data_IF_244916822623
#
_entry.id   IF_244916822623
#
_cell.length_a   1.000
_cell.length_b   1.000
_cell.length_c   1.000
_cell.angle_alpha   90.00
_cell.angle_beta   90.00
_cell.angle_gamma   90.00
#
_symmetry.space_group_name_H-M   'P 1'
#
loop_
_entity.id
_entity.type
_entity.pdbx_description
1 polymer ?
#
# COMPACT_ATOMS: atom_id res chain seq x y z
N UNK A 1 45.15 2.37 -105.48
CA UNK A 1 43.70 2.55 -105.75
C UNK A 1 43.00 2.10 -104.18
N UNK A 2 41.95 2.45 -103.80
CA UNK A 2 41.36 2.72 -102.24
C UNK A 2 41.51 1.40 -101.25
N UNK A 3 41.43 1.29 -99.91
CA UNK A 3 41.23 0.66 -98.95
C UNK A 3 39.75 -0.24 -98.78
N UNK A 4 39.64 -1.61 -98.75
CA UNK A 4 39.10 -1.54 -96.96
C UNK A 4 39.59 -2.99 -96.26
N UNK A 5 39.26 -3.20 -94.88
CA UNK A 5 38.84 -3.78 -94.14
C UNK A 5 39.62 -5.12 -93.71
N UNK A 6 40.26 -5.39 -92.29
CA UNK A 6 39.55 -6.52 -91.27
C UNK A 6 39.77 -7.32 -91.17
N UNK A 7 40.52 -8.14 -90.83
CA UNK A 7 40.35 -8.25 -88.88
C UNK A 7 41.88 -8.17 -88.38
N UNK A 8 42.47 -7.85 -87.19
CA UNK A 8 43.11 -8.10 -86.32
C UNK A 8 42.61 -8.95 -85.53
N UNK A 9 43.17 -9.74 -85.28
CA UNK A 9 42.79 -10.99 -84.01
C UNK A 9 43.65 -10.40 -83.20
N UNK A 10 43.18 -9.49 -82.16
CA UNK A 10 43.85 -9.32 -80.88
C UNK A 10 43.54 -10.15 -80.01
N UNK A 11 44.38 -10.90 -79.52
CA UNK A 11 45.03 -11.73 -78.27
C UNK A 11 44.79 -11.07 -77.36
N UNK A 12 43.24 -12.06 -76.41
CA UNK A 12 42.91 -11.19 -75.21
C UNK A 12 44.52 -11.51 -74.20
N UNK A 13 45.27 -10.74 -74.13
CA UNK A 13 45.64 -10.55 -72.85
C UNK A 13 45.03 -9.78 -71.65
N UNK A 14 44.66 -10.03 -70.56
CA UNK A 14 44.97 -9.69 -69.88
C UNK A 14 45.04 -7.79 -69.22
N UNK A 15 43.79 -6.82 -69.31
CA UNK A 15 43.88 -6.25 -68.11
C UNK A 15 42.61 -6.42 -67.10
N UNK A 16 42.46 -7.19 -65.88
CA UNK A 16 41.87 -6.64 -64.62
C UNK A 16 41.45 -5.75 -64.64
N UNK A 17 40.37 -4.97 -65.01
CA UNK A 17 40.17 -3.73 -64.63
C UNK A 17 38.99 -4.37 -63.32
N UNK A 18 38.86 -4.52 -62.08
CA UNK A 18 39.01 -5.11 -60.97
C UNK A 18 37.29 -3.77 -60.58
N UNK A 19 36.15 -3.76 -61.64
CA UNK A 19 35.35 -3.10 -61.17
C UNK A 19 34.57 -4.08 -60.06
N UNK A 20 34.93 -3.01 -58.83
CA UNK A 20 34.10 -3.31 -57.52
C UNK A 20 32.43 -2.54 -58.12
N UNK A 21 32.09 -3.23 -58.20
CA UNK A 21 30.40 -3.24 -58.44
C UNK A 21 29.93 -2.89 -56.58
N UNK A 22 29.83 -1.40 -56.38
CA UNK A 22 30.03 -1.14 -55.36
C UNK A 22 28.53 -1.98 -54.56
N UNK A 23 28.78 -2.28 -53.53
CA UNK A 23 27.83 -2.52 -52.58
C UNK A 23 26.73 -1.71 -52.55
N UNK A 24 25.30 -1.20 -53.43
CA UNK A 24 24.17 -0.54 -52.71
C UNK A 24 23.75 -0.94 -51.70
N UNK A 25 24.33 0.02 -50.62
CA UNK A 25 23.64 -0.02 -49.05
C UNK A 25 23.13 0.56 -49.64
N UNK A 26 20.99 -0.03 -49.45
CA UNK A 26 19.88 0.16 -49.81
C UNK A 26 19.44 1.54 -48.41
N UNK A 27 18.61 2.82 -48.88
CA UNK A 27 18.07 2.96 -48.16
C UNK A 27 16.77 3.01 -48.57
N UNK A 28 15.60 2.23 -49.15
CA UNK A 28 14.07 2.31 -49.10
C UNK A 28 13.46 1.79 -48.06
N UNK A 29 14.19 1.80 -46.63
CA UNK A 29 13.21 1.50 -45.27
C UNK A 29 13.69 1.89 -44.38
N UNK A 30 13.63 3.35 -44.11
CA UNK A 30 14.09 4.21 -43.15
C UNK A 30 12.78 5.23 -42.96
N UNK A 31 12.24 5.25 -43.80
CA UNK A 31 10.58 5.63 -42.74
C UNK A 31 9.78 4.59 -42.03
N UNK A 32 9.75 3.63 -42.26
CA UNK A 32 8.91 2.18 -41.64
C UNK A 32 9.91 2.42 -40.25
N UNK A 33 11.35 2.00 -40.14
CA UNK A 33 12.10 2.36 -39.19
C UNK A 33 12.17 3.33 -37.73
N UNK A 34 11.24 4.56 -38.79
CA UNK A 34 10.80 5.67 -37.60
C UNK A 34 9.76 6.01 -36.97
N UNK A 35 9.29 4.67 -37.68
CA UNK A 35 7.76 4.62 -37.08
C UNK A 35 7.41 3.59 -35.81
N UNK A 36 8.86 2.19 -36.56
CA UNK A 36 8.55 1.18 -35.28
C UNK A 36 9.04 1.50 -33.91
N UNK A 37 10.15 3.16 -34.37
CA UNK A 37 11.41 3.39 -33.19
C UNK A 37 10.26 4.11 -32.35
N UNK A 38 9.10 5.23 -32.81
CA UNK A 38 8.28 5.89 -32.54
C UNK A 38 7.39 5.30 -32.08
N UNK A 39 6.60 3.77 -32.22
CA UNK A 39 5.97 3.02 -31.28
C UNK A 39 6.38 2.57 -30.36
N UNK A 40 8.14 2.08 -30.12
CA UNK A 40 8.33 1.69 -29.03
C UNK A 40 8.65 2.56 -28.81
N UNK A 41 9.01 3.97 -28.70
CA UNK A 41 8.65 5.22 -27.40
C UNK A 41 7.88 5.12 -26.61
N UNK A 42 6.79 5.29 -27.50
CA UNK A 42 5.15 5.23 -27.32
C UNK A 42 5.03 4.16 -26.07
N UNK A 43 5.33 3.25 -25.82
CA UNK A 43 4.64 1.84 -25.21
C UNK A 43 5.79 2.12 -24.10
N UNK A 44 7.17 2.80 -24.16
CA UNK A 44 8.03 2.88 -22.99
C UNK A 44 7.48 3.94 -22.16
N UNK A 45 7.14 4.96 -23.07
CA UNK A 45 6.50 6.12 -22.24
C UNK A 45 4.85 5.59 -21.63
N UNK A 46 4.31 4.95 -21.81
CA UNK A 46 3.06 4.66 -21.41
C UNK A 46 3.19 3.94 -20.69
N UNK A 47 4.27 2.69 -20.26
CA UNK A 47 4.49 1.91 -19.30
C UNK A 47 4.92 2.29 -18.31
N UNK A 48 5.67 3.29 -18.51
CA UNK A 48 6.45 4.00 -17.26
C UNK A 48 5.48 4.93 -16.65
N UNK A 49 4.62 5.86 -17.47
CA UNK A 49 3.65 6.55 -17.11
C UNK A 49 2.70 5.49 -15.94
N UNK A 50 2.08 4.80 -16.66
CA UNK A 50 1.42 3.43 -15.63
C UNK A 50 2.05 3.05 -14.17
N UNK A 51 3.38 2.61 -14.62
CA UNK A 51 4.27 2.27 -13.16
C UNK A 51 4.57 3.78 -12.28
N UNK A 52 4.42 5.10 -12.86
CA UNK A 52 4.45 6.14 -11.88
C UNK A 52 3.24 6.03 -11.13
N UNK A 53 2.06 6.36 -12.18
CA UNK A 53 0.98 5.97 -11.78
C UNK A 53 0.43 5.44 -10.37
N UNK A 54 0.86 3.98 -10.58
CA UNK A 54 0.91 3.14 -9.50
C UNK A 54 1.27 3.19 -8.56
N UNK A 55 2.75 3.62 -8.30
CA UNK A 55 3.67 4.39 -7.01
C UNK A 55 3.01 5.15 -6.44
N UNK A 56 2.43 6.08 -7.16
CA UNK A 56 1.71 7.33 -6.79
C UNK A 56 0.39 7.05 -6.18
N UNK A 57 -0.63 5.87 -6.73
CA UNK A 57 -1.56 5.55 -5.77
C UNK A 57 -1.49 4.85 -4.39
N UNK A 58 -0.31 3.79 -4.87
CA UNK A 58 0.08 3.17 -3.65
C UNK A 58 0.47 3.90 -2.09
N UNK A 59 1.28 5.15 -2.46
CA UNK A 59 1.70 6.26 -1.25
C UNK A 59 0.35 6.85 -0.97
N UNK A 60 -0.46 7.28 -1.93
CA UNK A 60 -1.35 7.39 -1.20
C UNK A 60 -2.89 7.15 -0.36
N UNK A 61 -2.48 5.68 -0.93
CA UNK A 61 -3.24 4.09 -0.13
C UNK A 61 -3.08 4.76 1.28
N UNK A 62 -1.63 4.68 1.54
CA UNK A 62 -0.82 4.50 2.62
C UNK A 62 -1.18 5.36 3.53
N UNK A 63 -1.23 6.95 3.40
CA UNK A 63 -1.81 7.87 3.82
C UNK A 63 -2.96 7.48 4.46
N UNK A 64 -3.71 7.39 3.69
CA UNK A 64 -5.20 6.97 4.11
C UNK A 64 -5.63 6.03 5.46
N UNK A 65 -4.76 4.98 4.90
CA UNK A 65 -4.95 3.81 6.08
C UNK A 65 -4.22 4.00 7.49
N UNK A 66 -3.36 5.42 7.17
CA UNK A 66 -2.95 5.40 8.41
C UNK A 66 -3.77 6.77 9.40
N UNK A 67 -4.76 7.33 8.61
CA UNK A 67 -5.70 8.45 9.24
C UNK A 67 -7.07 7.03 10.07
N UNK A 68 -7.02 6.11 8.86
CA UNK A 68 -8.37 5.22 9.31
C UNK A 68 -7.72 4.64 10.71
N UNK A 69 -6.98 4.06 10.91
CA UNK A 69 -6.17 3.12 11.88
C UNK A 69 -6.25 4.18 13.38
N UNK A 70 -6.05 5.83 13.14
CA UNK A 70 -6.28 6.38 14.04
C UNK A 70 -7.12 7.08 14.60
N UNK A 71 -8.07 7.18 13.79
CA UNK A 71 -9.47 7.35 13.71
C UNK A 71 -10.28 6.36 14.54
N UNK A 72 -10.12 4.60 14.29
CA UNK A 72 -10.91 3.34 14.75
C UNK A 72 -9.87 3.25 16.76
N UNK A 73 -8.32 3.40 16.61
CA UNK A 73 -7.68 3.32 18.11
C UNK A 73 -8.56 4.73 18.99
N UNK A 74 -8.62 6.11 18.27
CA UNK A 74 -9.63 6.80 19.03
C UNK A 74 -10.80 6.64 19.75
N UNK A 75 -11.79 5.90 18.67
CA UNK A 75 -13.17 5.42 18.65
C UNK A 75 -13.41 4.42 19.55
N UNK A 76 -12.20 3.11 19.72
CA UNK A 76 -12.37 2.30 20.72
C UNK A 76 -11.85 2.81 21.88
N UNK A 77 -10.64 3.88 22.26
CA UNK A 77 -10.28 4.65 23.37
C UNK A 77 -11.59 4.95 24.13
N UNK A 78 -12.65 5.87 22.77
CA UNK A 78 -13.55 6.46 23.76
C UNK A 78 -14.52 5.60 24.13
N UNK A 79 -14.81 4.45 23.08
CA UNK A 79 -15.94 3.35 24.08
C UNK A 79 -15.68 2.78 25.58
N UNK A 80 -14.35 2.01 25.41
CA UNK A 80 -13.93 1.78 26.86
C UNK A 80 -14.18 2.63 27.72
N UNK A 81 -13.88 4.28 27.62
CA UNK A 81 -13.91 5.34 28.56
C UNK A 81 -15.08 5.32 29.28
N UNK A 82 -16.13 5.13 28.12
CA UNK A 82 -17.83 5.19 28.15
C UNK A 82 -18.34 4.08 29.04
N UNK A 83 -17.97 2.74 28.80
CA UNK A 83 -18.06 1.40 29.50
C UNK A 83 -17.71 1.71 30.92
N UNK A 84 -16.47 1.76 31.23
CA UNK A 84 -16.08 1.88 32.22
C UNK A 84 -16.81 3.46 33.17
N UNK A 85 -17.04 4.15 32.67
CA UNK A 85 -17.79 5.11 33.28
C UNK A 85 -19.24 4.50 33.38
N UNK A 86 -20.03 3.76 32.31
CA UNK A 86 -21.74 3.06 33.08
C UNK A 86 -21.76 1.95 34.38
N UNK A 87 -20.32 1.65 34.35
CA UNK A 87 -19.79 0.60 35.02
C UNK A 87 -19.42 1.31 36.75
N UNK A 88 -19.59 2.63 36.39
CA UNK A 88 -18.51 3.14 37.71
C UNK A 88 -20.32 3.71 38.06
N UNK A 89 -20.97 4.55 37.39
CA UNK A 89 -22.70 4.83 37.32
C UNK A 89 -23.60 3.83 37.90
N UNK A 90 -23.00 2.50 37.82
CA UNK A 90 -24.36 1.66 37.83
C UNK A 90 -24.09 1.01 39.31
N UNK A 91 -22.23 1.15 39.70
CA UNK A 91 -21.50 0.74 41.33
C UNK A 91 -22.20 2.11 42.21
N UNK A 92 -22.22 2.87 41.91
CA UNK A 92 -22.60 4.06 42.72
C UNK A 92 -24.32 4.11 42.77
N UNK A 93 -25.02 3.69 42.13
CA UNK A 93 -26.68 3.27 41.75
C UNK A 93 -26.87 2.61 42.90
N UNK A 94 -26.25 1.31 42.33
CA UNK A 94 -26.29 -0.40 43.47
C UNK A 94 -25.97 0.49 44.93
N UNK A 95 -25.00 1.52 45.50
CA UNK A 95 -24.46 1.55 46.70
C UNK A 95 -25.81 2.28 46.80
N UNK A 96 -26.05 3.36 45.89
CA UNK A 96 -27.08 4.40 46.74
C UNK A 96 -28.47 3.61 46.70
N UNK A 97 -28.98 2.46 46.19
CA UNK A 97 -30.10 1.58 45.91
C UNK A 97 -30.28 0.50 47.98
N UNK A 98 -29.10 0.71 47.80
CA UNK A 98 -28.30 -0.70 48.97
C UNK A 98 -28.96 0.43 50.27
N UNK A 99 -28.39 1.32 50.14
CA UNK A 99 -28.35 2.74 51.05
C UNK A 99 -29.85 2.89 51.64
N UNK A 100 -30.55 3.05 50.45
CA UNK A 100 -32.32 3.33 50.43
C UNK A 100 -32.84 2.19 51.18
N UNK A 101 -32.72 1.03 50.82
CA UNK A 101 -33.62 0.03 51.19
C UNK A 101 -33.24 0.07 52.77
N UNK A 102 -32.05 0.02 53.29
CA UNK A 102 -31.42 -0.03 54.54
C UNK A 102 -31.98 0.55 55.20
N UNK A 103 -32.12 2.42 54.82
CA UNK A 103 -32.50 3.26 56.03
C UNK A 103 -34.42 3.02 55.82
N UNK A 104 -35.16 2.99 54.39
CA UNK A 104 -36.52 3.06 54.15
C UNK A 104 -37.24 1.76 54.76
N UNK A 105 -36.79 0.65 54.04
CA UNK A 105 -37.71 -0.43 54.18
C UNK A 105 -37.17 -1.16 55.44
N UNK A 106 -35.45 -1.51 55.97
CA UNK A 106 -35.17 -2.18 57.12
C UNK A 106 -35.11 -1.29 58.19
N UNK A 107 -35.20 0.11 58.13
CA UNK A 107 -35.40 1.34 59.42
C UNK A 107 -34.03 1.04 60.09
N UNK A 108 -32.56 0.81 59.61
CA UNK A 108 -31.40 0.45 59.92
C UNK A 108 -30.96 2.27 59.52
N UNK A 109 -30.46 3.29 60.99
CA UNK A 109 -30.24 3.68 61.56
C UNK A 109 -28.35 3.76 61.29
N UNK A 110 -27.41 4.62 61.33
CA UNK A 110 -26.52 5.32 61.26
C UNK A 110 -25.49 5.16 62.46
N UNK A 111 -24.64 4.06 62.78
CA UNK A 111 -24.42 3.58 63.98
C UNK A 111 -23.46 4.82 64.78
N UNK A 112 -23.83 5.31 65.86
CA UNK A 112 -22.65 6.21 66.57
C UNK A 112 -21.56 6.21 66.81
N UNK A 113 -21.11 4.70 67.61
CA UNK A 113 -20.22 4.03 68.06
C UNK A 113 -19.85 3.03 67.75
N UNK A 114 -18.18 2.90 67.09
CA UNK A 114 -17.78 2.03 66.70
C UNK A 114 -17.31 0.92 67.77
N UNK A 115 -17.80 -0.30 67.91
CA UNK A 115 -17.18 -1.56 68.77
C UNK A 115 -16.46 -2.70 68.41
N UNK A 116 -15.72 -2.76 68.63
CA UNK A 116 -14.74 -3.75 68.30
C UNK A 116 -14.62 -5.08 69.22
N UNK A 117 -15.23 -6.17 68.61
CA UNK A 117 -15.33 -7.21 69.18
C UNK A 117 -14.50 -8.20 68.75
N UNK A 118 -13.15 -9.05 69.48
CA UNK A 118 -12.41 -9.49 69.22
C UNK A 118 -13.21 -11.15 68.96
N UNK A 119 -12.75 -11.55 67.84
CA UNK A 119 -13.40 -12.52 67.18
C UNK A 119 -12.67 -13.66 67.89
N UNK A 120 -13.27 -14.59 68.46
CA UNK A 120 -12.66 -16.07 69.34
C UNK A 120 -12.64 -17.28 67.87
N UNK A 121 -10.71 -17.31 68.87
CA UNK A 121 -10.16 -18.20 68.23
C UNK A 121 -10.64 -19.57 67.10
N UNK A 122 -11.85 -20.20 67.97
CA UNK A 122 -12.58 -21.79 67.70
C UNK A 122 -13.10 -21.30 66.22
N UNK A 123 -13.53 -20.01 66.04
CA UNK A 123 -14.03 -19.35 64.55
C UNK A 123 -13.27 -19.67 63.07
N UNK A 124 -12.18 -19.50 63.80
CA UNK A 124 -10.54 -19.46 62.51
C UNK A 124 -9.85 -20.79 62.35
N UNK A 125 -10.74 -21.90 62.99
CA UNK A 125 -10.45 -23.44 62.28
C UNK A 125 -10.91 -23.89 61.10
N UNK A 126 -10.25 -23.20 60.39
CA UNK A 126 -10.78 -24.14 58.51
C UNK A 126 -10.96 -25.67 58.82
N UNK A 127 -11.93 -25.98 57.90
CA UNK A 127 -11.78 -27.41 57.90
C UNK A 127 -11.05 -28.62 57.12
#
# INVERSE_FOLDING_TARGET
MNKPRVLINSTSTASVTRNTDREELQPAASGQRWHIIRLYLTTILLLSAMFTVYVWQSTKMVEVKLRIKSVENDINNLENANADLRGEISKLQSLARIESVAKNDLGMVEPTRLVYITMPDKWNSRP
#
